data_IF_659596418932
#
_entry.id   IF_659596418932
#
_cell.length_a   1.000
_cell.length_b   1.000
_cell.length_c   1.000
_cell.angle_alpha   90.00
_cell.angle_beta   90.00
_cell.angle_gamma   90.00
#
_symmetry.space_group_name_H-M   'P 1'
#
loop_
_entity.id
_entity.type
_entity.pdbx_description
1 polymer ?
#
# COMPACT_ATOMS: atom_id res chain seq x y z
N UNK A 1 52.86 7.19 0.50
CA UNK A 1 51.60 7.05 1.25
C UNK A 1 50.36 7.51 0.52
N UNK A 2 50.18 7.68 -0.78
CA UNK A 2 49.24 7.80 -1.46
C UNK A 2 48.63 6.91 -2.56
N UNK A 3 49.12 5.56 -2.37
CA UNK A 3 48.22 4.43 -2.64
C UNK A 3 47.04 3.72 -2.03
N UNK A 4 47.25 4.24 -0.70
CA UNK A 4 45.88 3.57 0.10
C UNK A 4 44.55 4.20 -0.20
N UNK A 5 44.54 5.28 -0.49
CA UNK A 5 43.36 6.36 -0.94
C UNK A 5 42.67 5.61 -2.28
N UNK A 6 43.48 5.20 -3.16
CA UNK A 6 42.50 4.70 -4.47
C UNK A 6 41.91 3.23 -4.09
N UNK A 7 42.76 2.46 -3.20
CA UNK A 7 42.65 1.16 -2.88
C UNK A 7 41.50 1.15 -2.11
N UNK A 8 40.95 1.99 -0.76
CA UNK A 8 40.39 1.67 -0.41
C UNK A 8 39.17 2.19 -0.98
N UNK A 9 39.42 3.20 -2.34
CA UNK A 9 37.60 3.73 -2.80
C UNK A 9 37.33 2.34 -3.33
N UNK A 10 37.99 2.09 -4.10
CA UNK A 10 37.76 0.17 -4.61
C UNK A 10 37.20 -0.43 -4.06
N UNK A 11 37.41 -0.80 -2.73
CA UNK A 11 36.80 -1.87 -1.52
C UNK A 11 35.50 -1.38 -1.27
N UNK A 12 35.90 -0.15 -1.30
CA UNK A 12 34.00 0.69 -0.34
C UNK A 12 33.25 0.05 -2.13
N UNK A 13 33.48 0.28 -3.11
CA UNK A 13 32.98 0.08 -4.11
C UNK A 13 32.13 -1.07 -4.60
N UNK A 14 33.17 -2.24 -4.27
CA UNK A 14 32.98 -3.32 -4.41
C UNK A 14 31.68 -3.91 -3.39
N UNK A 15 32.36 -3.70 -2.10
CA UNK A 15 30.76 -3.44 -1.25
C UNK A 15 29.71 -3.50 -1.16
N UNK A 16 29.39 -2.04 -2.03
CA UNK A 16 28.09 -1.20 -2.17
C UNK A 16 27.23 -1.81 -3.80
N UNK A 17 28.12 -3.14 -4.60
CA UNK A 17 27.41 -4.35 -5.36
C UNK A 17 26.67 -4.97 -4.74
N UNK A 18 26.87 -5.05 -3.55
CA UNK A 18 25.56 -6.21 -2.80
C UNK A 18 24.35 -5.48 -2.81
N UNK A 19 24.11 -4.37 -3.08
CA UNK A 19 22.66 -3.88 -2.75
C UNK A 19 21.95 -4.66 -4.46
N UNK A 20 22.69 -4.85 -5.55
CA UNK A 20 22.39 -5.15 -6.95
C UNK A 20 22.22 -7.17 -6.80
N UNK A 21 22.53 -7.45 -5.99
CA UNK A 21 22.96 -9.24 -5.91
C UNK A 21 21.47 -9.65 -5.00
N UNK A 22 21.06 -8.05 -4.07
CA UNK A 22 20.15 -8.27 -3.20
C UNK A 22 18.90 -7.99 -4.36
N UNK A 23 18.73 -7.25 -5.17
CA UNK A 23 17.41 -7.33 -6.17
C UNK A 23 17.67 -8.12 -7.43
N UNK A 24 18.55 -8.62 -7.50
CA UNK A 24 18.64 -10.10 -8.57
C UNK A 24 18.13 -11.29 -7.73
N UNK A 25 18.47 -11.61 -6.17
CA UNK A 25 18.05 -12.78 -5.33
C UNK A 25 16.84 -12.35 -5.44
N UNK A 26 16.29 -11.06 -5.45
CA UNK A 26 15.17 -10.57 -5.27
C UNK A 26 14.15 -11.06 -5.97
N UNK A 27 14.63 -10.86 -7.37
CA UNK A 27 13.65 -11.51 -8.32
C UNK A 27 13.63 -13.46 -8.78
N UNK A 28 15.03 -13.70 -8.20
CA UNK A 28 14.62 -15.07 -7.94
C UNK A 28 14.16 -15.83 -6.57
N UNK A 29 14.01 -14.80 -5.19
CA UNK A 29 13.00 -15.25 -4.17
C UNK A 29 11.65 -14.42 -4.51
N UNK A 30 11.48 -13.80 -5.42
CA UNK A 30 9.98 -13.56 -5.54
C UNK A 30 9.17 -15.31 -6.67
N UNK A 31 10.29 -15.50 -7.78
CA UNK A 31 9.73 -16.65 -8.25
C UNK A 31 9.83 -17.97 -7.08
N UNK A 32 10.25 -18.21 -6.28
CA UNK A 32 10.25 -19.20 -5.44
C UNK A 32 9.20 -18.75 -4.00
N UNK A 33 8.90 -17.37 -3.56
CA UNK A 33 7.46 -17.30 -3.19
C UNK A 33 6.26 -17.43 -3.27
N UNK A 34 6.13 -17.24 -5.06
CA UNK A 34 4.90 -17.70 -5.81
C UNK A 34 4.43 -19.25 -5.76
N UNK A 35 5.45 -20.24 -4.90
CA UNK A 35 5.22 -21.33 -5.35
C UNK A 35 4.17 -21.71 -3.56
N UNK A 36 4.47 -21.00 -2.95
CA UNK A 36 4.10 -21.62 -1.34
C UNK A 36 2.53 -20.67 -0.65
N UNK A 37 2.62 -19.14 -1.34
CA UNK A 37 1.55 -18.83 -0.82
C UNK A 37 0.10 -18.75 -2.07
N UNK A 38 -0.69 -19.21 -1.61
CA UNK A 38 -2.06 -19.77 -2.62
C UNK A 38 -2.73 -18.19 -3.70
N UNK A 39 -2.41 -16.70 -2.88
CA UNK A 39 -1.91 -15.81 -3.84
C UNK A 39 -1.70 -15.47 -4.54
N UNK A 40 -2.33 -15.26 -5.71
CA UNK A 40 -1.49 -14.44 -6.68
C UNK A 40 -1.17 -13.26 -6.89
N UNK A 41 -0.16 -12.58 -6.93
CA UNK A 41 0.05 -11.48 -6.69
C UNK A 41 -0.91 -10.19 -7.70
N UNK A 42 -1.95 -10.79 -8.89
CA UNK A 42 -3.17 -10.02 -8.67
C UNK A 42 -3.99 -9.59 -7.85
N UNK A 43 -4.03 -10.73 -7.82
CA UNK A 43 -5.55 -10.39 -6.14
C UNK A 43 -5.00 -9.49 -5.19
N UNK A 44 -3.52 -9.46 -4.95
CA UNK A 44 -2.45 -8.56 -3.94
C UNK A 44 -3.14 -7.81 -4.67
N UNK A 45 -2.42 -6.74 -6.10
CA UNK A 45 -2.51 -5.53 -6.88
C UNK A 45 -4.35 -4.94 -6.44
N UNK A 46 -4.96 -5.58 -6.92
CA UNK A 46 -6.52 -5.53 -6.54
C UNK A 46 -6.93 -5.20 -5.34
N UNK A 47 -6.44 -5.66 -4.56
CA UNK A 47 -6.98 -5.55 -3.25
C UNK A 47 -6.22 -4.11 -2.86
N UNK A 48 -4.93 -3.86 -2.91
CA UNK A 48 -4.19 -2.53 -2.43
C UNK A 48 -4.78 -1.43 -3.87
N UNK A 49 -5.20 -1.64 -4.91
CA UNK A 49 -6.01 -0.50 -5.70
C UNK A 49 -7.56 -0.54 -4.81
N UNK A 50 -8.17 -1.53 -4.33
CA UNK A 50 -9.28 -1.45 -3.67
C UNK A 50 -9.08 -0.41 -2.40
N UNK A 51 -8.17 -0.73 -1.91
CA UNK A 51 -7.95 0.18 -0.03
C UNK A 51 -7.51 1.72 -0.94
N UNK A 52 -7.05 1.97 -1.84
CA UNK A 52 -6.24 2.84 -2.03
C UNK A 52 -7.50 4.02 -2.73
N UNK A 53 -8.84 3.84 -3.37
CA UNK A 53 -9.68 3.85 -4.20
C UNK A 53 -10.75 4.60 -3.06
N UNK A 54 -11.05 3.32 -1.83
CA UNK A 54 -11.66 3.48 -0.99
C UNK A 54 -11.32 4.81 -0.11
N UNK A 55 -10.18 4.14 0.61
CA UNK A 55 -9.27 5.42 1.12
C UNK A 55 -9.25 7.25 0.72
N UNK A 56 -8.94 6.97 -0.38
CA UNK A 56 -9.07 8.01 -1.31
C UNK A 56 -10.29 8.91 -1.74
N UNK A 57 -11.57 7.98 -1.45
CA UNK A 57 -13.20 8.20 -1.27
C UNK A 57 -13.31 8.89 -0.40
N UNK A 58 -12.92 8.37 1.48
CA UNK A 58 -13.13 9.28 2.51
C UNK A 58 -12.65 9.99 2.67
N UNK A 59 -11.42 9.90 2.21
CA UNK A 59 -10.61 11.33 2.38
C UNK A 59 -10.67 12.62 1.88
N UNK A 60 -11.67 12.59 0.79
CA UNK A 60 -12.63 13.68 -0.01
C UNK A 60 -13.02 13.84 1.22
N UNK A 61 -13.77 13.42 1.88
CA UNK A 61 -15.25 13.95 2.70
C UNK A 61 -14.10 14.40 3.72
N UNK A 62 -14.35 15.76 4.08
CA UNK A 62 -14.09 16.21 4.73
C UNK A 62 -14.13 16.48 6.52
N UNK A 63 -15.62 16.07 6.77
CA UNK A 63 -16.37 15.75 8.24
C UNK A 63 -15.70 14.10 8.77
N UNK A 64 -15.85 13.23 6.92
CA UNK A 64 -15.17 11.85 8.01
C UNK A 64 -13.63 12.66 8.02
N UNK A 65 -12.76 13.06 7.22
CA UNK A 65 -11.47 13.36 7.75
C UNK A 65 -11.03 14.06 8.89
N UNK A 66 -12.02 15.17 9.56
CA UNK A 66 -11.80 16.00 10.93
C UNK A 66 -12.21 15.55 11.99
N UNK A 67 -13.27 14.68 11.64
CA UNK A 67 -14.20 14.09 13.25
C UNK A 67 -13.76 12.58 13.31
N UNK A 68 -13.51 11.42 12.07
CA UNK A 68 -13.61 9.94 12.31
C UNK A 68 -12.09 9.58 11.86
N UNK A 69 -12.01 9.08 12.52
CA UNK A 69 -10.25 7.92 12.25
C UNK A 69 -11.04 6.56 11.83
N UNK A 70 -11.13 6.47 10.47
CA UNK A 70 -11.37 4.87 10.09
C UNK A 70 -10.45 4.39 9.33
N UNK A 71 -9.64 3.24 9.26
CA UNK A 71 -9.15 2.73 8.66
C UNK A 71 -9.48 1.60 7.76
N UNK A 72 -9.34 1.40 6.66
CA UNK A 72 -9.44 0.50 5.20
C UNK A 72 -8.51 -0.71 4.66
N UNK A 73 -9.35 -1.57 5.12
CA UNK A 73 -8.42 -2.98 4.54
C UNK A 73 -9.37 -3.80 3.80
N UNK A 74 -8.85 -3.99 2.54
CA UNK A 74 -9.39 -4.77 1.63
C UNK A 74 -8.30 -6.19 1.23
N UNK A 75 -9.32 -7.25 1.51
CA UNK A 75 -9.08 -8.57 1.37
C UNK A 75 -9.91 -9.48 0.37
N UNK A 76 -9.33 -9.76 -0.38
CA UNK A 76 -10.01 -10.96 -1.75
C UNK A 76 -11.35 -9.93 -1.64
N UNK A 77 -11.37 -9.14 -2.12
CA UNK A 77 -12.24 -8.19 -2.90
C UNK A 77 -13.53 -7.62 -1.91
N UNK A 78 -13.33 -7.98 -0.22
CA UNK A 78 -14.12 -7.36 0.70
C UNK A 78 -13.46 -6.63 0.94
N UNK A 79 -14.09 -5.22 1.77
CA UNK A 79 -13.79 -4.34 2.27
C UNK A 79 -13.76 -4.19 3.99
N UNK A 80 -13.34 -3.91 4.64
CA UNK A 80 -13.46 -3.59 6.19
C UNK A 80 -12.96 -2.45 6.22
N UNK A 81 -13.91 -1.58 7.14
CA UNK A 81 -13.42 -0.57 7.68
C UNK A 81 -13.62 -0.71 9.23
N UNK A 82 -12.43 -0.42 10.13
CA UNK A 82 -12.26 -0.05 10.94
C UNK A 82 -12.14 0.99 11.70
N UNK A 83 -12.66 1.24 13.05
CA UNK A 83 -11.66 2.80 13.99
C UNK A 83 -12.90 3.41 14.36
N UNK A 84 -13.02 4.35 14.98
CA UNK A 84 -13.99 5.51 15.92
C UNK A 84 -14.44 6.24 14.47
N UNK A 85 -15.93 6.75 15.15
CA UNK A 85 -16.70 7.49 15.07
C UNK A 85 -17.42 8.10 16.02
N UNK A 86 -17.39 9.54 15.96
CA UNK A 86 -18.22 10.23 17.11
C UNK A 86 -19.61 9.95 16.90
N UNK A 87 -20.30 9.58 15.89
CA UNK A 87 -21.40 9.36 15.80
C UNK A 87 -22.12 8.45 14.78
N UNK A 88 -22.67 7.53 14.81
CA UNK A 88 -23.26 6.69 13.86
C UNK A 88 -23.42 7.06 12.38
N UNK A 89 -23.86 8.07 12.91
CA UNK A 89 -24.58 8.66 10.76
C UNK A 89 -22.77 8.96 10.21
N UNK A 90 -22.04 9.31 10.81
CA UNK A 90 -20.92 9.46 10.10
C UNK A 90 -20.16 8.19 9.64
N UNK A 91 -20.48 7.01 10.65
CA UNK A 91 -19.76 5.70 10.25
C UNK A 91 -20.37 4.85 9.12
N UNK A 92 -21.82 5.43 8.90
CA UNK A 92 -23.45 5.15 8.06
C UNK A 92 -22.63 5.83 6.64
N UNK A 93 -22.44 7.38 7.06
CA UNK A 93 -21.72 8.25 6.04
C UNK A 93 -20.48 7.31 5.33
N UNK A 94 -19.95 6.93 5.71
CA UNK A 94 -18.33 6.08 5.23
C UNK A 94 -18.73 4.77 5.07
N UNK A 95 -19.49 3.65 5.41
CA UNK A 95 -20.14 2.66 4.53
C UNK A 95 -20.36 3.02 3.32
N UNK A 96 -21.69 4.37 3.32
CA UNK A 96 -21.84 4.00 1.88
C UNK A 96 -20.88 5.00 1.27
N UNK A 97 -19.91 5.76 1.25
CA UNK A 97 -18.76 6.00 0.46
C UNK A 97 -17.94 4.92 -0.05
N UNK A 98 -17.41 3.84 1.02
CA UNK A 98 -16.73 2.42 0.62
C UNK A 98 -17.73 1.69 -0.26
N UNK A 99 -19.29 1.44 -0.57
CA UNK A 99 -20.18 1.23 -1.10
C UNK A 99 -19.82 1.80 -2.41
N UNK A 100 -19.34 2.97 -2.51
CA UNK A 100 -19.18 3.56 -3.92
C UNK A 100 -20.72 4.44 -4.18
N UNK A 101 -21.90 4.20 -3.16
CA UNK A 101 -22.56 5.32 -3.02
C UNK A 101 -22.40 6.83 -2.81
N UNK A 102 -21.67 6.92 -2.24
CA UNK A 102 -21.21 8.77 -1.97
C UNK A 102 -21.02 9.33 -3.59
N UNK A 103 -21.00 8.80 -4.51
CA UNK A 103 -20.64 9.72 -5.72
C UNK A 103 -21.93 10.60 -5.79
N UNK A 104 -21.68 11.94 -5.40
CA UNK A 104 -21.78 12.79 -6.02
C UNK A 104 -22.15 13.00 -7.45
N UNK A 105 -22.75 13.90 -8.20
CA UNK A 105 -22.78 13.63 -9.23
C UNK A 105 -21.69 14.82 -10.26
N UNK A 106 -20.39 14.38 -9.92
CA UNK A 106 -19.92 15.78 -10.29
C UNK A 106 -18.22 15.63 -10.78
N UNK A 107 -17.85 14.37 -11.47
CA UNK A 107 -16.91 14.05 -12.25
C UNK A 107 -17.12 13.77 -13.81
N UNK A 108 -17.09 14.12 -14.72
CA UNK A 108 -17.11 14.03 -16.13
C UNK A 108 -15.54 13.72 -16.15
#
# INVERSE_FOLDING_TARGET
MKALSPLAILLSALLLQGCVAAAVVGTAAVGTKAATDPRTVGTQVDDSTLELRVNSALSKDEQIKKQARINVTAYQGKVLLTGQSPTPDLSARAKQIAMGRGRNHGSV
#
